data_IF_778008093485
#
_entry.id   IF_778008093485
#
_cell.length_a   1.000
_cell.length_b   1.000
_cell.length_c   1.000
_cell.angle_alpha   90.00
_cell.angle_beta   90.00
_cell.angle_gamma   90.00
#
_symmetry.space_group_name_H-M   'P 1'
#
loop_
_entity.id
_entity.type
_entity.pdbx_description
1 polymer ?
#
# COMPACT_ATOMS: atom_id res chain seq x y z
N UNK A 1 -20.33 4.51 -9.17
CA UNK A 1 -19.56 3.16 -9.44
C UNK A 1 -20.25 1.82 -8.54
N UNK A 2 -21.28 1.85 -7.69
CA UNK A 2 -21.64 0.71 -7.60
C UNK A 2 -21.59 -0.35 -7.10
N UNK A 3 -21.72 -1.58 -6.98
CA UNK A 3 -21.36 -3.02 -6.89
C UNK A 3 -20.85 -3.72 -7.69
N UNK A 4 -20.35 -3.11 -9.06
CA UNK A 4 -19.48 -3.92 -10.20
C UNK A 4 -18.82 -2.16 -10.66
N UNK A 5 -18.05 -2.09 -9.88
CA UNK A 5 -16.92 -1.28 -10.16
C UNK A 5 -15.85 -1.16 -11.41
N UNK A 6 -15.52 -2.63 -11.62
CA UNK A 6 -14.78 -3.05 -12.49
C UNK A 6 -15.57 -2.72 -13.93
N UNK A 7 -17.10 -3.47 -14.01
CA UNK A 7 -17.61 -3.15 -15.14
C UNK A 7 -17.99 -1.69 -15.32
N UNK A 8 -17.98 -1.07 -14.53
CA UNK A 8 -18.66 0.16 -14.53
C UNK A 8 -17.07 1.09 -15.28
N UNK A 9 -16.03 0.54 -14.39
CA UNK A 9 -14.57 1.49 -15.46
C UNK A 9 -14.32 0.89 -17.09
N UNK A 10 -15.04 -0.54 -17.13
CA UNK A 10 -14.88 -0.92 -18.48
C UNK A 10 -15.81 -0.14 -19.41
N UNK A 11 -17.02 -0.27 -18.93
CA UNK A 11 -17.79 0.13 -19.98
C UNK A 11 -18.57 2.03 -19.82
N UNK A 12 -17.92 2.41 -19.00
CA UNK A 12 -18.01 4.08 -18.88
C UNK A 12 -17.03 5.14 -19.92
N UNK A 13 -18.00 5.45 -21.02
CA UNK A 13 -17.07 6.36 -21.39
C UNK A 13 -16.64 7.83 -20.72
N UNK A 14 -15.18 8.40 -21.26
CA UNK A 14 -14.45 9.33 -21.21
C UNK A 14 -15.83 10.89 -20.74
N UNK A 15 -16.40 10.95 -22.24
CA UNK A 15 -17.49 11.92 -21.43
C UNK A 15 -18.46 11.66 -20.34
N UNK A 16 -18.91 10.47 -20.12
CA UNK A 16 -19.95 10.52 -19.34
C UNK A 16 -18.89 10.33 -17.91
N UNK A 17 -17.17 10.05 -18.04
CA UNK A 17 -16.41 10.45 -16.41
C UNK A 17 -16.66 11.90 -16.14
N UNK A 18 -16.11 12.71 -17.22
CA UNK A 18 -16.80 14.05 -17.05
C UNK A 18 -17.51 14.38 -16.54
N UNK A 19 -18.12 13.88 -17.21
CA UNK A 19 -19.91 15.03 -16.77
C UNK A 19 -19.41 14.36 -15.26
N UNK A 20 -19.96 12.56 -14.68
CA UNK A 20 -19.73 12.57 -13.48
C UNK A 20 -19.65 13.43 -12.36
N UNK A 21 -18.17 13.60 -12.48
CA UNK A 21 -16.92 14.16 -11.61
C UNK A 21 -16.51 15.29 -12.30
N UNK A 22 -16.99 15.92 -12.99
CA UNK A 22 -16.88 17.80 -13.00
C UNK A 22 -17.05 18.70 -12.18
N UNK A 23 -18.08 18.05 -11.09
CA UNK A 23 -17.86 18.80 -9.41
C UNK A 23 -16.98 18.19 -8.69
N UNK A 24 -16.43 17.32 -8.97
CA UNK A 24 -15.58 16.30 -7.79
C UNK A 24 -14.30 17.02 -7.28
N UNK A 25 -13.71 17.21 -6.47
CA UNK A 25 -12.90 17.86 -5.73
C UNK A 25 -12.48 17.64 -4.45
N UNK A 26 -10.96 16.77 -3.89
CA UNK A 26 -10.86 16.23 -2.54
C UNK A 26 -9.70 16.94 -2.66
N UNK A 27 -9.39 18.01 -1.74
CA UNK A 27 -8.28 18.43 -0.87
C UNK A 27 -7.52 18.95 -2.78
N UNK A 28 -6.41 18.53 -2.79
CA UNK A 28 -5.62 18.66 -4.32
C UNK A 28 -5.83 17.90 -5.37
N UNK A 29 -7.01 17.02 -5.01
CA UNK A 29 -7.38 16.10 -6.31
C UNK A 29 -8.56 16.87 -6.88
N UNK A 30 -8.13 17.04 -8.51
CA UNK A 30 -9.16 17.04 -9.18
C UNK A 30 -10.21 16.40 -10.05
N UNK A 31 -11.45 16.52 -10.38
CA UNK A 31 -12.21 15.78 -10.91
C UNK A 31 -11.65 15.51 -12.24
N UNK A 32 -10.66 16.01 -13.29
CA UNK A 32 -10.05 15.80 -14.29
C UNK A 32 -9.17 14.68 -13.99
N UNK A 33 -8.56 14.99 -12.73
CA UNK A 33 -7.20 13.68 -12.31
C UNK A 33 -7.59 12.75 -12.46
N UNK A 34 -8.97 12.80 -11.48
CA UNK A 34 -9.38 11.17 -11.16
C UNK A 34 -10.19 10.28 -12.74
N UNK A 35 -10.30 11.37 -13.22
CA UNK A 35 -11.15 11.21 -14.71
C UNK A 35 -9.97 9.84 -15.65
N UNK A 36 -8.85 11.08 -15.49
CA UNK A 36 -7.90 10.45 -16.49
C UNK A 36 -6.86 9.80 -15.52
N UNK A 37 -7.37 9.13 -14.19
CA UNK A 37 -6.64 7.80 -13.77
C UNK A 37 -7.50 7.07 -13.84
N UNK A 38 -8.83 7.03 -13.82
CA UNK A 38 -10.26 6.18 -14.28
C UNK A 38 -9.89 5.61 -15.92
N UNK A 39 -9.23 6.82 -16.89
CA UNK A 39 -9.18 6.19 -17.66
C UNK A 39 -8.10 5.16 -18.03
N UNK A 40 -6.79 5.88 -17.80
CA UNK A 40 -6.17 4.84 -17.16
C UNK A 40 -5.85 3.71 -16.99
N UNK A 41 -6.47 2.95 -15.66
CA UNK A 41 -7.19 2.06 -15.41
C UNK A 41 -8.14 1.21 -15.84
N UNK A 42 -9.15 2.41 -16.74
CA UNK A 42 -9.75 1.19 -17.77
C UNK A 42 -8.93 0.50 -19.13
N UNK A 43 -7.42 1.51 -19.75
CA UNK A 43 -6.55 1.02 -20.86
C UNK A 43 -5.64 0.05 -20.23
N UNK A 44 -5.58 -0.40 -19.06
CA UNK A 44 -5.33 -1.08 -18.24
C UNK A 44 -5.62 -2.49 -17.99
N UNK A 45 -6.39 -2.23 -17.98
CA UNK A 45 -8.01 -3.21 -18.15
C UNK A 45 -8.20 -3.81 -19.08
N UNK A 46 -7.72 -3.21 -20.77
CA UNK A 46 -8.43 -3.72 -21.72
C UNK A 46 -7.01 -4.25 -22.20
N UNK A 47 -6.01 -3.84 -22.04
CA UNK A 47 -4.57 -4.35 -22.10
C UNK A 47 -4.54 -6.00 -21.39
N UNK A 48 -4.33 -5.74 -19.94
CA UNK A 48 -3.79 -6.62 -19.19
C UNK A 48 -4.73 -7.74 -18.61
N UNK A 49 -6.20 -7.77 -18.91
CA UNK A 49 -7.81 -8.02 -18.04
C UNK A 49 -7.66 -7.77 -17.30
N UNK A 50 -6.73 -7.58 -15.89
CA UNK A 50 -6.68 -7.32 -14.97
C UNK A 50 -5.97 -6.24 -14.12
N UNK A 51 -5.80 -5.97 -13.16
CA UNK A 51 -4.61 -5.36 -12.67
C UNK A 51 -3.93 -5.87 -11.96
N UNK A 52 -3.83 -7.29 -11.44
CA UNK A 52 -2.94 -8.59 -10.93
C UNK A 52 -2.30 -9.05 -12.32
N UNK A 53 -2.72 -9.17 -13.29
CA UNK A 53 -1.60 -9.61 -14.56
C UNK A 53 -1.07 -8.38 -14.66
N UNK A 54 -0.91 -7.07 -14.62
CA UNK A 54 -0.41 -6.27 -15.25
C UNK A 54 0.51 -5.95 -13.65
N UNK A 55 0.36 -6.42 -12.86
CA UNK A 55 1.26 -6.35 -11.74
C UNK A 55 2.36 -7.56 -11.75
N UNK A 56 1.84 -8.95 -12.10
CA UNK A 56 2.48 -9.81 -12.36
C UNK A 56 3.47 -9.73 -13.71
N UNK A 57 2.65 -8.99 -15.06
CA UNK A 57 4.17 -8.96 -16.30
C UNK A 57 5.21 -8.24 -15.50
N UNK A 58 4.68 -6.67 -14.81
CA UNK A 58 5.63 -5.77 -14.42
C UNK A 58 6.57 -6.43 -13.20
N UNK A 59 6.28 -7.62 -12.58
CA UNK A 59 7.18 -8.29 -12.07
C UNK A 59 8.08 -9.20 -12.14
N UNK A 60 7.64 -9.79 -13.19
CA UNK A 60 8.24 -10.98 -13.76
C UNK A 60 9.24 -10.71 -15.26
N UNK A 61 9.00 -8.99 -15.13
CA UNK A 61 10.02 -8.34 -16.47
C UNK A 61 10.94 -7.53 -16.03
N UNK A 62 11.03 -7.30 -14.33
CA UNK A 62 12.26 -6.72 -13.57
C UNK A 62 12.76 -8.17 -12.45
N UNK A 63 14.22 -7.28 -12.11
CA UNK A 63 14.87 -8.22 -11.23
C UNK A 63 14.76 -8.10 -9.87
N UNK A 64 14.26 -6.61 -9.63
CA UNK A 64 13.90 -6.27 -8.09
C UNK A 64 12.43 -5.88 -8.15
N UNK A 65 12.03 -6.30 -6.90
CA UNK A 65 10.63 -6.14 -6.59
C UNK A 65 10.38 -4.28 -6.67
N UNK A 66 11.02 -3.55 -6.10
CA UNK A 66 11.09 -2.07 -6.52
C UNK A 66 11.12 -1.89 -7.89
N UNK A 67 11.25 -2.49 -8.67
CA UNK A 67 11.67 -2.42 -9.87
C UNK A 67 10.07 -2.72 -10.95
N UNK A 68 9.79 -4.03 -10.37
CA UNK A 68 8.44 -3.94 -11.02
C UNK A 68 7.03 -3.53 -10.24
N UNK A 69 7.30 -3.23 -8.83
CA UNK A 69 6.43 -2.10 -8.29
C UNK A 69 6.34 -0.81 -9.01
N UNK A 70 7.26 -0.16 -9.25
CA UNK A 70 7.82 0.90 -9.83
C UNK A 70 7.23 1.21 -11.21
N UNK A 71 7.54 -0.02 -11.99
CA UNK A 71 7.00 -0.44 -13.67
C UNK A 71 5.55 -0.17 -13.43
N UNK A 72 4.81 -0.81 -12.44
CA UNK A 72 3.78 -1.18 -12.42
C UNK A 72 3.06 0.14 -12.01
N UNK A 73 3.59 1.06 -11.16
CA UNK A 73 3.09 2.24 -10.93
C UNK A 73 2.93 3.30 -12.45
N UNK A 74 4.49 3.31 -12.93
CA UNK A 74 4.39 4.27 -14.37
C UNK A 74 3.24 3.66 -15.21
N UNK A 75 3.20 1.85 -15.25
CA UNK A 75 2.48 1.74 -16.45
C UNK A 75 0.77 2.04 -16.50
N UNK A 76 0.30 2.88 -15.51
CA UNK A 76 -0.89 3.04 -14.80
C UNK A 76 -1.00 4.47 -15.09
N UNK A 77 -0.05 5.61 -14.38
CA UNK A 77 0.82 6.90 -14.91
C UNK A 77 0.65 6.99 -16.25
N UNK A 78 0.83 6.63 -17.00
CA UNK A 78 1.41 6.42 -18.88
C UNK A 78 0.35 6.47 -19.47
N UNK A 79 -0.64 5.09 -18.63
CA UNK A 79 -2.17 5.11 -19.41
C UNK A 79 -3.04 6.00 -19.08
N UNK A 80 -3.20 6.94 -17.88
CA UNK A 80 -3.56 8.01 -17.55
C UNK A 80 -3.15 9.45 -18.18
N UNK A 81 -2.08 9.51 -19.04
CA UNK A 81 -1.72 10.45 -19.80
C UNK A 81 -0.56 11.31 -19.16
N UNK A 82 -0.07 10.86 -18.27
CA UNK A 82 0.99 11.39 -17.31
C UNK A 82 1.13 10.77 -15.95
N UNK A 83 1.68 12.41 -15.18
CA UNK A 83 2.05 12.51 -14.15
C UNK A 83 0.21 12.64 -12.98
N UNK A 84 0.03 11.63 -12.44
CA UNK A 84 -0.96 11.41 -11.27
C UNK A 84 -0.56 11.10 -10.47
N UNK A 85 -1.09 11.69 -9.08
CA UNK A 85 -0.65 11.58 -7.71
C UNK A 85 -1.31 10.72 -6.78
N UNK A 86 -2.38 10.32 -7.87
CA UNK A 86 -3.65 8.94 -7.04
C UNK A 86 -2.59 7.25 -7.13
N UNK A 87 -1.39 7.48 -7.65
CA UNK A 87 -0.69 6.15 -7.21
C UNK A 87 0.67 6.60 -7.43
N UNK A 88 0.84 5.94 -5.94
CA UNK A 88 2.51 6.35 -5.37
C UNK A 88 3.61 5.58 -6.15
N UNK A 89 5.09 6.12 -6.64
CA UNK A 89 5.98 4.95 -7.41
C UNK A 89 7.22 4.87 -6.10
N UNK A 90 8.02 3.79 -5.86
CA UNK A 90 8.84 3.52 -5.11
C UNK A 90 10.14 4.12 -5.53
N UNK A 91 10.44 4.83 -6.54
CA UNK A 91 10.90 5.61 -7.42
C UNK A 91 11.03 7.05 -7.12
N UNK A 92 9.96 7.15 -6.28
CA UNK A 92 9.91 9.24 -5.97
C UNK A 92 10.39 8.99 -4.36
N UNK A 93 10.86 8.04 -3.92
CA UNK A 93 11.14 7.81 -2.86
C UNK A 93 10.61 8.16 -1.40
N UNK A 94 9.44 8.18 -1.58
CA UNK A 94 8.17 8.38 -0.18
C UNK A 94 8.35 6.92 -0.02
N UNK A 95 7.66 6.56 1.55
CA UNK A 95 7.41 5.68 1.86
C UNK A 95 6.28 4.42 0.95
N UNK A 96 5.33 5.27 0.74
CA UNK A 96 4.43 4.60 -0.83
C UNK A 96 3.38 4.31 0.34
N UNK A 97 2.99 4.56 1.35
CA UNK A 97 1.91 3.74 2.60
C UNK A 97 0.86 3.78 1.86
N UNK A 98 0.37 4.58 0.77
CA UNK A 98 -1.13 4.01 -0.07
C UNK A 98 -0.91 3.10 -1.05
N UNK A 99 0.54 3.08 -1.51
CA UNK A 99 0.22 1.66 -2.36
C UNK A 99 0.72 0.81 -1.68
N UNK A 100 1.64 0.62 -0.81
CA UNK A 100 1.46 -0.62 -0.05
C UNK A 100 0.86 -1.37 0.94
N UNK A 101 -0.08 -0.34 1.09
CA UNK A 101 -1.80 -0.56 2.03
C UNK A 101 -2.73 -1.42 1.25
N UNK A 102 -2.32 -0.89 -0.22
CA UNK A 102 -3.13 -1.29 -1.21
C UNK A 102 -2.93 -2.77 -1.55
N UNK A 103 -1.53 -3.25 -1.57
CA UNK A 103 -1.01 -4.12 -1.88
C UNK A 103 -1.10 -4.93 -1.05
N UNK A 104 -1.05 -5.05 0.39
CA UNK A 104 -1.42 -5.63 1.04
C UNK A 104 -2.74 -5.80 1.25
N UNK A 105 -4.11 -5.43 0.83
CA UNK A 105 -5.43 -5.33 1.09
C UNK A 105 -5.72 -6.50 -0.31
N UNK A 106 -4.66 -6.32 -1.47
CA UNK A 106 -4.90 -7.53 -2.27
C UNK A 106 -4.38 -8.63 -2.61
N UNK A 107 -3.34 -8.61 -1.83
CA UNK A 107 -2.67 -9.82 -1.69
C UNK A 107 -2.86 -10.89 -0.62
N UNK A 108 -3.22 -10.27 1.06
CA UNK A 108 -3.07 -10.76 1.92
C UNK A 108 -4.52 -11.01 2.31
N UNK A 109 -4.97 -12.13 2.65
CA UNK A 109 -6.34 -12.83 3.10
C UNK A 109 -6.71 -13.37 4.43
N UNK A 110 -7.15 -12.40 5.01
CA UNK A 110 -7.59 -12.94 6.31
C UNK A 110 -9.18 -12.17 6.86
N UNK A 111 -9.15 -12.43 8.36
CA UNK A 111 -10.21 -11.46 8.71
C UNK A 111 -10.59 -9.98 8.58
N UNK A 112 -9.38 -9.30 8.01
CA UNK A 112 -9.48 -8.37 7.64
C UNK A 112 -9.05 -7.77 6.74
N UNK A 113 -8.35 -8.25 5.87
CA UNK A 113 -7.51 -7.84 4.43
C UNK A 113 -8.39 -8.88 3.66
N UNK A 114 -9.07 -8.69 2.14
CA UNK A 114 -9.68 -9.28 1.45
C UNK A 114 -9.19 -10.76 0.80
N UNK A 115 -8.07 -10.14 0.54
CA UNK A 115 -7.16 -10.88 -0.67
C UNK A 115 -7.51 -11.27 -2.23
N UNK A 116 -7.37 -12.02 -2.25
CA UNK A 116 -7.81 -12.49 -3.77
C UNK A 116 -6.67 -12.17 -4.76
N UNK A 117 -5.66 -11.34 -4.91
CA UNK A 117 -4.64 -11.86 -5.82
C UNK A 117 -3.45 -12.92 -5.27
N UNK A 118 -2.75 -12.87 -6.36
CA UNK A 118 -1.81 -13.74 -5.78
C UNK A 118 -0.17 -13.91 -6.73
N UNK A 119 -0.35 -12.31 -7.09
CA UNK A 119 1.04 -11.83 -7.79
C UNK A 119 2.33 -12.01 -7.13
N UNK A 120 2.15 -11.90 -5.68
CA UNK A 120 3.58 -11.90 -4.77
C UNK A 120 3.14 -13.23 -3.96
N UNK A 121 4.19 -13.33 -2.78
CA UNK A 121 3.28 -14.24 -1.63
C UNK A 121 2.97 -13.20 -0.39
N UNK A 122 2.30 -13.37 1.10
CA UNK A 122 2.29 -12.35 1.83
C UNK A 122 3.73 -12.23 2.66
N UNK A 123 4.66 -12.75 2.27
CA UNK A 123 6.33 -12.96 3.05
C UNK A 123 6.87 -11.71 2.53
N UNK A 124 6.46 -11.35 1.07
CA UNK A 124 7.53 -10.14 -0.08
C UNK A 124 6.17 -8.65 -0.08
N UNK A 125 5.33 -8.70 1.06
CA UNK A 125 4.77 -7.06 1.36
C UNK A 125 5.76 -6.05 2.57
N UNK A 126 5.41 -5.18 1.97
CA UNK A 126 6.51 -4.38 2.65
C UNK A 126 5.54 -3.83 4.02
N UNK A 127 5.91 -3.13 4.95
CA UNK A 127 4.96 -2.51 6.05
C UNK A 127 4.87 -1.21 5.23
N UNK A 128 3.34 -0.81 5.77
CA UNK A 128 2.94 0.56 5.07
C UNK A 128 3.08 1.56 6.29
N UNK A 129 4.61 2.38 6.24
CA UNK A 129 4.52 3.47 6.98
C UNK A 129 3.94 4.59 7.27
N UNK A 130 3.14 5.27 7.89
CA UNK A 130 2.52 6.34 7.92
C UNK A 130 2.99 6.76 9.63
N UNK A 131 2.97 8.29 9.87
CA UNK A 131 3.71 9.00 11.15
C UNK A 131 3.26 8.17 12.22
N UNK A 132 2.40 7.58 12.58
CA UNK A 132 2.05 6.91 13.93
C UNK A 132 2.98 5.51 13.87
N UNK A 133 2.87 4.58 12.69
CA UNK A 133 3.39 3.65 12.41
C UNK A 133 5.18 3.85 12.34
N UNK A 134 5.99 4.98 12.18
CA UNK A 134 6.87 5.37 12.10
C UNK A 134 7.30 6.04 13.66
N UNK A 135 6.25 6.19 14.35
CA UNK A 135 6.47 6.74 15.89
C UNK A 135 7.15 5.15 16.70
N UNK A 136 5.88 4.65 16.42
CA UNK A 136 5.82 3.02 17.24
C UNK A 136 7.40 2.53 16.86
N UNK A 137 7.44 2.06 15.40
CA UNK A 137 8.85 1.26 14.61
C UNK A 137 9.86 2.18 15.34
N UNK A 138 10.10 3.40 15.24
CA UNK A 138 11.32 4.07 16.47
C UNK A 138 11.26 3.77 17.52
N UNK A 139 10.48 3.52 18.43
CA UNK A 139 10.07 3.47 19.94
C UNK A 139 10.28 1.78 20.07
N UNK A 140 10.08 1.09 19.13
CA UNK A 140 10.33 -0.42 18.99
C UNK A 140 12.07 -0.56 18.80
N UNK A 141 12.60 0.52 18.11
CA UNK A 141 14.39 0.06 17.85
C UNK A 141 14.21 -0.30 16.69
N UNK A 142 13.05 -0.90 15.54
CA UNK A 142 12.99 -1.18 14.47
C UNK A 142 13.95 -0.25 13.06
N UNK A 143 14.06 0.91 13.62
CA UNK A 143 14.57 2.10 12.70
C UNK A 143 15.12 3.10 13.42
N UNK A 144 16.24 3.53 13.46
CA UNK A 144 16.99 5.22 14.22
C UNK A 144 16.42 6.48 12.98
N UNK A 145 16.24 6.14 11.73
CA UNK A 145 15.54 6.96 10.45
C UNK A 145 14.57 7.80 10.92
N UNK A 146 14.80 9.33 11.12
CA UNK A 146 13.78 10.56 11.36
C UNK A 146 13.35 10.72 10.17
N UNK A 147 13.69 10.31 8.92
CA UNK A 147 12.28 10.29 7.64
C UNK A 147 11.21 9.04 7.84
N UNK A 148 10.30 9.25 7.29
CA UNK A 148 9.23 8.04 6.66
C UNK A 148 9.44 7.71 5.39
N UNK A 149 10.83 7.54 5.09
CA UNK A 149 11.15 7.04 3.51
C UNK A 149 11.25 5.57 3.23
N UNK A 150 11.33 5.41 1.87
CA UNK A 150 11.13 3.76 1.55
C UNK A 150 12.03 3.05 2.16
N UNK A 151 13.57 3.73 2.81
CA UNK A 151 14.41 3.24 3.45
C UNK A 151 13.81 2.56 4.95
N UNK A 152 13.24 3.67 5.18
CA UNK A 152 12.46 3.16 6.70
C UNK A 152 11.78 2.26 6.07
N UNK A 153 10.73 1.73 5.33
CA UNK A 153 9.91 0.84 5.04
C UNK A 153 10.26 -0.71 5.12
N UNK A 154 11.79 -0.20 4.27
CA UNK A 154 12.60 -1.50 4.34
C UNK A 154 13.21 -1.99 5.69
N UNK A 155 13.83 -1.11 6.66
CA UNK A 155 14.13 -1.65 7.52
C UNK A 155 13.07 -2.18 8.51
N UNK A 156 11.88 -1.41 8.91
CA UNK A 156 10.64 -1.77 9.51
C UNK A 156 10.38 -3.31 8.97
N UNK A 157 10.60 -3.19 8.00
CA UNK A 157 9.85 -4.52 7.18
C UNK A 157 10.60 -5.56 7.71
N UNK A 158 11.92 -5.57 7.76
CA UNK A 158 12.81 -6.60 7.91
C UNK A 158 12.87 -6.94 9.58
N UNK A 159 12.72 -5.99 10.55
CA UNK A 159 12.53 -6.03 11.71
C UNK A 159 11.28 -7.19 11.81
N UNK A 160 9.97 -6.75 11.56
CA UNK A 160 8.50 -7.86 11.40
C UNK A 160 9.21 -9.24 10.54
N UNK A 161 10.08 -9.01 10.23
CA UNK A 161 10.03 -10.53 9.33
C UNK A 161 10.92 -11.11 10.02
N UNK A 162 11.93 -11.40 10.97
CA UNK A 162 11.87 -11.85 12.31
C UNK A 162 11.24 -12.15 13.29
N UNK A 163 9.80 -11.52 13.18
CA UNK A 163 9.04 -11.52 13.86
C UNK A 163 7.72 -12.87 13.52
N UNK A 164 7.43 -12.70 11.61
CA UNK A 164 6.38 -13.10 11.17
C UNK A 164 6.81 -13.29 9.67
N UNK A 165 7.84 -13.95 9.36
CA UNK A 165 8.53 -14.28 8.05
C UNK A 165 7.46 -14.70 7.62
N UNK A 166 6.60 -15.29 7.33
CA UNK A 166 5.35 -15.15 6.44
C UNK A 166 4.02 -14.54 6.36
N UNK A 167 4.23 -13.53 7.32
CA UNK A 167 3.54 -12.07 6.64
C UNK A 167 4.08 -11.11 8.02
N UNK A 168 5.31 -10.65 7.08
CA UNK A 168 5.49 -9.37 8.09
C UNK A 168 4.51 -8.02 8.23
N UNK A 169 3.90 -7.87 7.51
CA UNK A 169 2.70 -6.94 7.55
C UNK A 169 1.30 -7.28 8.05
N UNK A 170 1.33 -8.56 9.33
CA UNK A 170 0.01 -8.94 9.98
C UNK A 170 -0.30 -8.04 10.68
N UNK A 171 0.75 -7.43 11.53
CA UNK A 171 0.33 -6.11 12.61
C UNK A 171 0.48 -4.88 12.51
N UNK A 172 0.18 -4.56 11.36
CA UNK A 172 -0.08 -3.62 10.52
C UNK A 172 -1.91 -2.76 11.11
N UNK A 173 -2.21 -3.77 11.06
CA UNK A 173 -4.06 -3.30 11.49
C UNK A 173 -4.20 -2.91 13.22
N UNK A 174 -3.19 -4.09 13.52
CA UNK A 174 -3.49 -3.83 15.41
C UNK A 174 -3.00 -2.50 15.48
N UNK A 175 -1.65 -2.08 15.14
CA UNK A 175 -0.52 -1.16 15.25
C UNK A 175 -1.12 0.50 14.92
N UNK A 176 -1.72 -0.10 13.76
CA UNK A 176 -2.26 1.37 13.43
C UNK A 176 -3.45 2.02 14.53
N UNK A 177 -4.21 0.84 15.22
CA UNK A 177 -5.05 1.48 16.35
C UNK A 177 -4.12 2.48 17.28
N UNK A 178 -2.99 2.68 17.51
CA UNK A 178 -2.78 3.19 18.76
C UNK A 178 -2.78 4.84 18.18
N UNK A 179 -2.91 5.06 16.45
CA UNK A 179 -2.77 6.34 16.06
C UNK A 179 -4.62 6.93 16.20
N UNK A 180 -5.06 5.75 16.54
CA UNK A 180 -6.82 6.29 15.84
C UNK A 180 -7.32 6.24 17.37
N UNK A 181 -7.16 5.48 18.29
CA UNK A 181 -7.95 5.19 19.04
C UNK A 181 -7.20 5.66 20.06
N UNK A 182 -7.80 6.73 20.63
CA UNK A 182 -7.60 7.62 22.05
C UNK A 182 -7.44 7.08 23.25
N UNK A 183 -7.34 5.57 23.65
CA UNK A 183 -7.46 5.13 25.10
C UNK A 183 -6.30 3.62 24.86
N UNK A 184 -5.90 3.87 23.50
CA UNK A 184 -4.17 3.32 23.81
C UNK A 184 -3.14 3.92 23.00
N UNK A 185 -2.47 3.69 24.00
CA UNK A 185 -0.90 4.62 24.46
C UNK A 185 0.74 3.71 24.14
N UNK A 186 1.11 4.31 23.47
CA UNK A 186 2.15 3.77 22.38
C UNK A 186 3.20 3.11 23.80
N UNK A 187 3.25 4.38 24.85
CA UNK A 187 4.01 3.63 25.94
C UNK A 187 3.71 2.55 26.43
N UNK A 188 2.30 1.92 26.67
CA UNK A 188 2.18 0.74 27.47
C UNK A 188 2.43 -0.20 26.47
N UNK A 189 2.27 -0.01 25.02
CA UNK A 189 2.71 -0.76 24.23
C UNK A 189 4.35 -1.41 24.07
N UNK A 190 5.10 -0.49 24.22
CA UNK A 190 6.54 -0.36 24.76
C UNK A 190 6.72 -1.16 25.77
N UNK A 191 6.06 -1.09 26.79
CA UNK A 191 6.25 -1.24 28.07
C UNK A 191 5.97 -3.05 28.16
N UNK A 192 5.08 -3.51 27.27
CA UNK A 192 4.40 -5.07 27.29
C UNK A 192 5.20 -5.44 26.36
N UNK A 193 6.24 -4.91 25.15
CA UNK A 193 6.92 -5.45 24.39
C UNK A 193 8.33 -5.87 25.82
N UNK A 194 8.83 -4.97 26.22
CA UNK A 194 9.31 -4.74 27.14
C UNK A 194 9.53 -5.98 27.72
N UNK A 195 8.91 -5.93 28.48
CA UNK A 195 8.03 -7.44 29.71
C UNK A 195 8.07 -8.91 29.44
N UNK A 196 7.45 -8.65 28.04
CA UNK A 196 7.45 -10.22 27.34
C UNK A 196 8.56 -11.00 26.95
N UNK A 197 9.82 -9.86 26.41
CA UNK A 197 11.61 -10.35 26.19
C UNK A 197 11.56 -10.84 27.65
N UNK A 198 11.45 -10.40 28.84
CA UNK A 198 12.06 -10.49 30.06
C UNK A 198 11.55 -11.73 30.51
N UNK A 199 10.28 -12.28 30.17
CA UNK A 199 10.02 -13.34 30.68
C UNK A 199 10.33 -14.76 29.72
N UNK A 200 10.92 -14.40 28.97
CA UNK A 200 11.55 -15.86 27.67
C UNK A 200 12.52 -15.50 27.88
N UNK A 201 13.78 -14.79 28.39
CA UNK A 201 14.51 -14.78 28.64
C UNK A 201 15.18 -16.47 30.24
N UNK A 202 13.98 -16.21 30.98
CA UNK A 202 13.70 -17.06 32.22
C UNK A 202 13.43 -18.22 32.25
N UNK A 203 13.33 -19.19 31.41
CA UNK A 203 12.68 -20.02 30.69
C UNK A 203 14.01 -20.57 29.80
#
# INVERSE_FOLDING_TARGET
MGDKPASFIRSTSEKELERLYSDFRHRFTSGSELVQFLLGVQKILKRYLSLEECIIACLSSNSSIFDGLTAFADSIKKAAGGATSLIASPADGSACKRYFLFLKWMIRHDAVDPGGWSAVSSADLYFPIDTHMHKIARSLHFTERKQADLKTVIEVTRAFQKIAPHDPTRYDFALTRFGIRSELHIAELIKQCNDGVSSSIRE
#
